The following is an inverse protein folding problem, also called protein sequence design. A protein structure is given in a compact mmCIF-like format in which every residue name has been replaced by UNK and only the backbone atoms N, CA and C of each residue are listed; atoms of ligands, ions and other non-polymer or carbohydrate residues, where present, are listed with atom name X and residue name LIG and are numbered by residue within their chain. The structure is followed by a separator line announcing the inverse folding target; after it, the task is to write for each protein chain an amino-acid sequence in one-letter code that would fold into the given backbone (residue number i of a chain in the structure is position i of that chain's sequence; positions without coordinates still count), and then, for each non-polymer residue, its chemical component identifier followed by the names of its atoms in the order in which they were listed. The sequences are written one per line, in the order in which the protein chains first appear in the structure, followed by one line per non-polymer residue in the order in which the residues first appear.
data_IF_153686513546
#
_entry.id   IF_153686513546
#
_cell.length_a   1.000
_cell.length_b   1.000
_cell.length_c   1.000
_cell.angle_alpha   90.00
_cell.angle_beta   90.00
_cell.angle_gamma   90.00
#
_symmetry.space_group_name_H-M   'P 1'
#
loop_
_entity.id
_entity.type
_entity.pdbx_description
1 polymer ?
#
# COMPACT_ATOMS: atom_id res chain seq x y z
N UNK A 1 1.63 12.00 12.62
CA UNK A 1 0.55 11.74 12.81
C UNK A 1 -0.43 10.86 11.61
N UNK A 2 -1.70 10.43 12.09
CA UNK A 2 -2.12 9.51 11.29
C UNK A 2 -3.76 10.10 11.17
N UNK A 3 -4.47 9.39 10.11
CA UNK A 3 -6.08 9.99 9.83
C UNK A 3 -6.23 9.02 8.94
N UNK A 4 -7.50 8.60 9.80
CA UNK A 4 -8.06 7.61 9.04
C UNK A 4 -9.49 7.34 9.01
N UNK A 5 -9.57 7.21 7.70
CA UNK A 5 -10.69 7.09 6.36
C UNK A 5 -11.49 5.90 7.18
N UNK A 6 -12.42 5.70 7.24
CA UNK A 6 -13.61 4.24 6.84
C UNK A 6 -14.70 4.78 6.59
N UNK A 7 -15.13 3.51 5.86
CA UNK A 7 -16.52 3.65 6.23
C UNK A 7 -17.40 2.71 6.90
N UNK A 8 -16.66 2.25 7.95
CA UNK A 8 -16.85 1.53 9.16
C UNK A 8 -16.28 1.92 10.64
N UNK A 9 -17.34 2.47 11.45
CA UNK A 9 -16.32 3.44 12.95
C UNK A 9 -16.28 2.21 13.80
N UNK A 10 -16.47 0.93 13.64
CA UNK A 10 -16.21 -0.31 14.80
C UNK A 10 -14.98 -0.39 14.33
N UNK A 11 -14.03 -0.01 14.61
CA UNK A 11 -12.08 -0.06 14.09
C UNK A 11 -11.55 0.07 15.35
N UNK A 12 -10.45 -0.81 15.93
CA UNK A 12 -9.83 -0.91 17.01
C UNK A 12 -8.45 -1.44 16.08
N UNK A 13 -7.65 -0.16 15.89
CA UNK A 13 -6.53 -0.52 15.17
C UNK A 13 -5.12 -0.54 16.07
N UNK A 14 -5.27 0.00 17.21
CA UNK A 14 -4.07 0.15 18.35
C UNK A 14 -4.00 -0.91 19.00
N UNK A 15 -5.55 -1.70 19.32
CA UNK A 15 -6.04 -2.71 19.88
C UNK A 15 -5.97 -2.56 21.47
N UNK A 16 -6.31 -0.91 21.94
CA UNK A 16 -6.25 -0.54 23.20
C UNK A 16 -7.90 -1.13 23.56
N UNK A 17 -9.13 -1.46 22.74
CA UNK A 17 -10.23 -1.85 22.97
C UNK A 17 -11.43 -0.93 22.88
N UNK A 18 -10.77 -0.08 22.65
CA UNK A 18 -12.02 1.01 21.99
C UNK A 18 -12.18 0.85 20.77
N UNK A 19 -13.32 1.81 20.39
CA UNK A 19 -13.53 1.59 18.87
C UNK A 19 -13.35 3.30 18.49
N UNK A 20 -12.17 3.74 18.62
CA UNK A 20 -11.99 5.46 18.28
C UNK A 20 -11.25 5.67 17.19
N UNK A 21 -10.21 4.79 16.69
CA UNK A 21 -9.42 5.03 15.85
C UNK A 21 -9.91 5.26 14.28
N UNK A 22 -11.13 5.79 14.03
CA UNK A 22 -11.74 6.19 12.54
C UNK A 22 -11.89 7.49 13.13
N UNK A 23 -11.16 8.69 12.28
CA UNK A 23 -11.06 9.98 12.29
C UNK A 23 -12.47 10.91 11.35
N UNK A 24 -13.07 9.93 10.59
CA UNK A 24 -13.98 10.63 9.37
C UNK A 24 -14.28 9.04 8.74
N UNK A 25 -15.67 9.24 8.23
CA UNK A 25 -16.47 8.90 7.14
C UNK A 25 -15.43 8.32 5.55
N UNK A 26 -15.42 7.32 5.51
CA UNK A 26 -14.84 7.25 4.01
C UNK A 26 -15.86 8.25 2.77
N UNK A 27 -15.32 9.31 2.37
CA UNK A 27 -15.95 10.24 1.37
C UNK A 27 -15.00 11.04 0.97
N UNK A 28 -15.26 11.07 -0.46
CA UNK A 28 -14.49 11.93 -1.47
C UNK A 28 -14.18 13.29 -0.73
N UNK A 29 -14.81 13.99 0.00
CA UNK A 29 -14.99 15.33 0.78
C UNK A 29 -14.03 15.07 1.96
N UNK A 30 -13.55 14.20 2.78
CA UNK A 30 -13.12 14.32 3.72
C UNK A 30 -11.82 13.36 3.50
N UNK A 31 -11.23 12.89 2.45
CA UNK A 31 -10.03 12.66 2.00
C UNK A 31 -9.72 14.01 1.21
N UNK A 32 -10.47 14.62 0.41
CA UNK A 32 -9.85 16.17 -0.03
C UNK A 32 -9.59 16.61 1.54
N UNK A 33 -10.30 17.14 2.52
CA UNK A 33 -10.14 17.72 3.62
C UNK A 33 -8.45 17.10 3.98
N UNK A 34 -8.02 15.86 4.32
CA UNK A 34 -7.30 15.24 5.03
C UNK A 34 -5.56 15.53 4.27
N UNK A 35 -5.96 16.02 2.69
CA UNK A 35 -5.29 16.14 1.59
C UNK A 35 -4.39 17.80 2.21
N UNK A 36 -5.55 18.52 2.03
CA UNK A 36 -4.98 19.98 1.76
C UNK A 36 -5.41 20.68 2.64
N UNK A 37 -6.09 20.37 3.86
CA UNK A 37 -6.45 21.09 5.38
C UNK A 37 -5.10 20.49 6.22
N UNK A 38 -5.83 18.99 6.61
CA UNK A 38 -5.25 18.58 7.69
C UNK A 38 -3.55 18.28 7.08
N UNK A 39 -3.14 17.82 6.68
CA UNK A 39 -2.03 17.96 5.91
C UNK A 39 -1.25 18.76 5.20
N UNK A 40 -1.63 20.29 5.11
CA UNK A 40 -1.27 21.16 4.84
C UNK A 40 0.53 21.82 5.47
N UNK A 41 0.89 21.18 7.04
CA UNK A 41 1.86 21.24 7.52
C UNK A 41 2.83 20.67 7.24
N UNK A 42 2.76 19.26 6.57
CA UNK A 42 3.45 18.06 6.59
C UNK A 42 4.47 18.44 5.88
N UNK A 43 5.51 18.21 6.17
CA UNK A 43 7.08 17.49 4.96
C UNK A 43 6.79 16.67 4.10
N UNK A 44 6.33 15.41 4.71
CA UNK A 44 6.10 14.13 3.82
C UNK A 44 4.63 13.80 3.83
N UNK A 45 4.09 13.53 3.55
CA UNK A 45 2.43 13.27 3.21
C UNK A 45 2.72 11.81 2.41
N UNK A 46 1.94 10.49 2.96
CA UNK A 46 1.50 9.44 2.88
C UNK A 46 0.58 9.17 2.43
N UNK A 47 -0.37 8.86 1.65
CA UNK A 47 -1.76 8.91 1.31
C UNK A 47 -1.82 7.11 0.91
N UNK A 48 -2.42 6.46 1.61
CA UNK A 48 -2.40 5.19 1.22
C UNK A 48 -4.45 4.76 1.04
N UNK A 49 -4.26 4.65 0.05
CA UNK A 49 -5.87 3.97 -0.67
C UNK A 49 -6.09 2.53 -0.84
N UNK A 50 -6.97 1.67 -0.68
CA UNK A 50 -6.96 0.51 -0.54
C UNK A 50 -8.82 0.28 -0.68
N UNK A 51 -9.39 0.06 -1.60
CA UNK A 51 -11.09 -0.68 -2.02
C UNK A 51 -10.96 -0.71 -3.75
N UNK A 52 -11.84 -1.05 -4.03
CA UNK A 52 -11.97 -1.42 -5.08
C UNK A 52 -11.99 0.16 -6.22
N UNK A 53 -11.25 -0.49 -7.43
CA UNK A 53 -10.94 0.68 -8.09
C UNK A 53 -11.21 0.30 -9.92
N UNK A 54 -11.09 1.56 -11.09
CA UNK A 54 -11.73 1.49 -12.02
C UNK A 54 -10.47 2.08 -12.99
N UNK A 55 -10.86 2.35 -13.79
CA UNK A 55 -9.80 3.14 -15.21
C UNK A 55 -9.91 4.74 -14.37
N UNK A 56 -8.96 5.29 -14.08
CA UNK A 56 -9.14 6.77 -13.54
C UNK A 56 -9.99 6.52 -12.32
N UNK A 57 -10.50 6.22 -11.67
CA UNK A 57 -11.07 6.05 -10.44
C UNK A 57 -10.79 5.02 -9.30
N UNK A 58 -11.13 5.63 -8.62
CA UNK A 58 -10.92 5.07 -7.08
C UNK A 58 -12.56 5.09 -6.71
N UNK A 59 -13.11 4.21 -5.71
CA UNK A 59 -14.31 3.40 -5.09
C UNK A 59 -14.09 3.65 -3.36
N UNK A 60 -13.94 5.17 -2.94
CA UNK A 60 -13.98 5.53 -1.61
C UNK A 60 -15.14 4.87 -0.36
N UNK A 61 -16.18 4.63 -1.35
CA UNK A 61 -17.25 3.95 -0.34
C UNK A 61 -18.29 4.14 -1.52
N UNK A 62 -18.52 2.46 -1.30
CA UNK A 62 -19.80 1.64 -1.70
C UNK A 62 -21.13 0.94 -0.89
N UNK A 63 -21.20 1.65 0.23
CA UNK A 63 -22.28 1.24 1.46
C UNK A 63 -23.71 2.10 0.63
N UNK A 64 -23.71 3.64 0.61
CA UNK A 64 -24.41 4.14 -0.09
C UNK A 64 -25.32 3.28 -1.44
N UNK A 65 -26.45 4.50 -1.67
CA UNK A 65 -27.38 3.63 -3.11
C UNK A 65 -26.62 4.23 -3.89
N UNK A 66 -25.17 5.25 -4.10
CA UNK A 66 -24.84 5.10 -5.53
C UNK A 66 -23.03 4.99 -4.56
N UNK A 67 -21.55 4.24 -5.63
CA UNK A 67 -20.45 4.98 -4.79
C UNK A 67 -20.28 6.16 -4.70
N UNK A 68 -19.45 6.76 -4.18
CA UNK A 68 -18.39 7.77 -3.85
C UNK A 68 -16.98 7.31 -4.32
N UNK A 69 -16.33 8.35 -5.57
CA UNK A 69 -15.77 7.95 -6.95
C UNK A 69 -14.89 9.17 -6.64
N UNK A 70 -14.07 8.75 -6.04
CA UNK A 70 -12.28 9.95 -6.61
C UNK A 70 -12.03 9.61 -7.83
N UNK A 71 -12.11 10.72 -8.99
CA UNK A 71 -10.82 10.30 -10.03
C UNK A 71 -9.56 10.70 -9.84
N UNK A 72 -9.01 10.50 -10.92
CA UNK A 72 -7.29 10.59 -11.09
C UNK A 72 -6.93 12.35 -10.81
N UNK A 73 -8.18 13.14 -11.29
CA UNK A 73 -7.92 14.25 -11.37
C UNK A 73 -8.35 15.42 -10.76
N UNK A 74 -9.13 15.03 -9.91
CA UNK A 74 -9.26 15.39 -8.29
C UNK A 74 -8.75 14.77 -7.51
N UNK A 75 -8.11 14.01 -7.26
CA UNK A 75 -7.01 13.56 -6.73
C UNK A 75 -5.25 14.27 -6.77
N UNK A 76 -5.21 14.95 -8.73
CA UNK A 76 -3.86 15.10 -8.36
C UNK A 76 -4.28 17.36 -8.13
N UNK A 77 -5.95 17.47 -8.74
CA UNK A 77 -5.60 18.78 -7.98
C UNK A 77 -5.86 18.89 -6.63
N UNK A 78 -5.76 18.17 -5.68
CA UNK A 78 -6.24 18.45 -3.97
C UNK A 78 -4.34 18.07 -3.88
N UNK A 79 -3.39 17.29 -4.50
CA UNK A 79 -2.44 17.32 -4.64
C UNK A 79 -1.61 18.26 -4.62
N UNK A 80 -1.86 19.10 -6.28
CA UNK A 80 -1.33 19.90 -6.64
C UNK A 80 -1.67 20.78 -5.48
N UNK A 81 -3.06 21.35 -5.36
CA UNK A 81 -3.28 22.59 -3.98
C UNK A 81 -1.74 22.33 -3.39
N UNK A 82 -2.16 21.57 -2.54
CA UNK A 82 -1.35 21.12 -1.11
C UNK A 82 0.36 21.15 -1.94
N UNK A 83 1.04 21.33 -2.64
CA UNK A 83 2.31 21.46 -2.97
C UNK A 83 2.32 22.38 -3.62
N UNK A 84 1.18 23.47 -3.31
CA UNK A 84 1.40 25.10 -4.21
C UNK A 84 1.99 25.62 -2.96
N UNK A 85 1.28 25.10 -1.95
CA UNK A 85 1.28 25.79 -0.60
C UNK A 85 2.54 25.68 0.58
N UNK A 86 3.10 24.06 0.25
CA UNK A 86 3.82 23.54 0.77
C UNK A 86 5.14 22.88 -0.10
N UNK A 87 6.10 22.69 0.68
CA UNK A 87 7.13 22.14 -0.10
C UNK A 87 6.92 20.49 0.15
N UNK A 88 5.49 19.56 0.83
CA UNK A 88 5.75 18.49 0.99
C UNK A 88 5.89 17.67 -0.12
N UNK A 89 6.87 16.63 0.28
CA UNK A 89 7.12 15.18 -0.55
C UNK A 89 5.79 14.49 -0.57
N UNK A 90 4.84 13.58 -1.50
CA UNK A 90 3.80 13.13 -1.66
C UNK A 90 3.95 11.56 -1.93
N UNK A 91 3.74 10.45 -1.30
CA UNK A 91 3.69 9.43 -1.64
C UNK A 91 2.87 9.00 -1.37
N UNK A 92 1.84 8.50 -2.84
CA UNK A 92 0.74 7.62 -2.75
C UNK A 92 0.88 6.10 -3.31
N UNK A 93 0.54 5.24 -2.12
CA UNK A 93 0.10 3.78 -2.30
C UNK A 93 -0.85 3.73 -2.35
N UNK A 94 -1.28 2.92 -3.67
CA UNK A 94 -2.68 2.23 -4.35
C UNK A 94 -2.66 1.01 -4.41
N UNK A 95 -3.61 0.36 -3.60
CA UNK A 95 -3.98 -0.84 -4.01
C UNK A 95 -5.42 -1.05 -4.45
N UNK A 96 -5.64 -0.87 -5.31
CA UNK A 96 -7.20 -1.53 -6.46
C UNK A 96 -6.59 -1.85 -7.42
N UNK A 97 -8.17 -2.60 -8.22
CA UNK A 97 -7.97 -2.71 -9.92
C UNK A 97 -7.82 -1.66 -10.36
N UNK A 98 -6.87 -1.84 -11.50
CA UNK A 98 -6.36 -0.36 -12.67
C UNK A 98 -6.07 0.15 -11.71
N UNK A 99 -5.40 0.33 -10.63
CA UNK A 99 -4.71 1.32 -10.03
C UNK A 99 -3.32 1.89 -10.73
N UNK A 100 -2.60 1.57 -11.84
CA UNK A 100 -1.77 2.08 -12.88
C UNK A 100 -2.16 2.80 -13.39
N UNK A 101 -3.40 3.01 -13.53
CA UNK A 101 -3.90 4.14 -14.94
C UNK A 101 -3.85 5.63 -13.90
N UNK A 102 -3.65 5.47 -12.30
CA UNK A 102 -3.43 6.60 -12.11
C UNK A 102 -2.02 7.72 -12.42
N UNK A 103 -1.17 6.52 -12.65
CA UNK A 103 0.44 6.98 -12.74
C UNK A 103 0.43 8.39 -13.67
N UNK A 104 0.15 8.41 -15.16
CA UNK A 104 -0.24 8.81 -15.87
C UNK A 104 -0.45 10.28 -15.45
N UNK A 105 -1.54 10.25 -14.55
CA UNK A 105 -2.34 11.29 -14.39
C UNK A 105 -2.07 12.28 -13.28
N UNK A 106 -0.82 11.68 -12.46
CA UNK A 106 -0.94 11.87 -11.18
C UNK A 106 0.84 12.85 -11.39
N UNK A 107 1.30 13.43 -11.91
CA UNK A 107 1.99 14.40 -12.51
C UNK A 107 2.46 15.70 -11.37
N UNK A 108 3.68 15.52 -10.69
CA UNK A 108 3.72 16.34 -9.69
C UNK A 108 3.82 18.27 -10.62
N UNK A 109 3.68 19.29 -9.93
CA UNK A 109 4.15 20.26 -10.41
C UNK A 109 5.50 20.63 -10.13
N UNK A 110 6.23 21.38 -10.95
CA UNK A 110 7.66 21.93 -11.36
C UNK A 110 8.27 21.90 -10.20
N UNK A 111 8.98 21.31 -9.74
CA UNK A 111 10.19 21.91 -8.71
C UNK A 111 9.43 20.65 -7.27
N UNK A 112 8.46 19.65 -7.33
CA UNK A 112 7.41 19.32 -6.34
C UNK A 112 7.84 17.94 -6.56
N UNK A 113 7.88 16.86 -5.33
CA UNK A 113 8.32 15.62 -5.51
C UNK A 113 7.13 14.85 -4.91
N UNK A 114 7.02 13.67 -5.83
CA UNK A 114 5.69 13.08 -5.89
C UNK A 114 5.99 11.61 -6.08
N UNK A 115 5.57 10.58 -5.10
CA UNK A 115 6.03 9.19 -5.56
C UNK A 115 4.47 8.84 -5.43
N UNK A 116 4.71 8.07 -6.65
CA UNK A 116 3.28 6.87 -7.07
C UNK A 116 3.42 5.45 -7.11
N UNK A 117 3.06 4.65 -6.60
CA UNK A 117 3.18 3.28 -5.80
C UNK A 117 1.58 2.59 -6.32
N UNK A 118 1.72 1.32 -7.17
CA UNK A 118 0.56 1.06 -7.31
C UNK A 118 0.39 -0.24 -7.13
N UNK A 119 -0.42 -0.62 -7.19
CA UNK A 119 -0.71 -2.45 -7.02
C UNK A 119 -0.96 -3.22 -8.13
N UNK A 120 -1.37 -2.88 -9.20
CA UNK A 120 -2.06 -3.08 -10.50
C UNK A 120 -1.17 -2.23 -11.36
N UNK A 121 -1.29 -2.53 -12.47
CA UNK A 121 -1.32 -1.88 -13.88
C UNK A 121 -2.66 -1.50 -14.27
N UNK A 122 -3.22 -2.14 -15.80
CA UNK A 122 -4.78 -1.54 -15.97
C UNK A 122 -5.08 -3.29 -15.95
N UNK A 123 -4.85 -4.07 -14.80
CA UNK A 123 -5.49 -5.08 -14.73
C UNK A 123 -6.39 -5.29 -13.38
N UNK A 124 -6.76 -6.00 -12.62
CA UNK A 124 -7.45 -6.41 -11.45
C UNK A 124 -6.11 -6.39 -10.67
N UNK A 125 -6.20 -5.87 -9.13
CA UNK A 125 -5.74 -5.96 -8.09
C UNK A 125 -6.44 -7.90 -7.41
N UNK A 126 -5.20 -8.27 -6.92
CA UNK A 126 -6.22 -9.76 -5.84
C UNK A 126 -5.89 -9.22 -4.54
N UNK A 127 -7.18 -9.34 -3.82
CA UNK A 127 -7.03 -9.73 -2.22
C UNK A 127 -7.45 -11.61 -1.81
N UNK A 128 -6.58 -12.19 -2.06
CA UNK A 128 -6.93 -13.69 -1.67
C UNK A 128 -6.72 -13.92 -0.21
N UNK A 129 -7.28 -14.79 0.55
CA UNK A 129 -7.08 -15.57 1.83
C UNK A 129 -7.37 -14.22 3.11
N UNK A 130 -8.94 -13.74 2.81
CA UNK A 130 -8.81 -12.54 3.92
C UNK A 130 -7.82 -11.94 3.53
N UNK A 131 -6.86 -11.31 2.49
CA UNK A 131 -6.15 -10.11 2.49
C UNK A 131 -4.79 -10.26 2.84
N UNK A 132 -4.54 -11.58 3.06
CA UNK A 132 -2.97 -12.11 3.39
C UNK A 132 -2.26 -11.93 2.06
N UNK A 133 -2.87 -12.87 1.15
CA UNK A 133 -2.23 -12.65 -0.29
C UNK A 133 -2.74 -11.24 -0.83
N UNK A 134 -2.16 -10.53 -0.96
CA UNK A 134 -2.37 -9.16 -1.36
C UNK A 134 -0.79 -8.36 -1.55
N UNK A 135 -0.94 -7.35 -2.20
CA UNK A 135 -0.29 -6.38 -2.40
C UNK A 135 -0.01 -5.72 -1.09
N UNK A 136 -0.78 -4.96 -0.85
CA UNK A 136 -0.62 -4.39 0.51
C UNK A 136 0.00 -5.43 2.27
N UNK A 137 -0.62 -6.14 2.14
CA UNK A 137 -0.07 -7.06 3.14
C UNK A 137 1.13 -7.01 3.17
N UNK A 138 1.78 -7.55 1.55
CA UNK A 138 3.42 -8.04 1.41
C UNK A 138 4.08 -6.83 1.88
N UNK A 139 3.59 -5.52 0.80
CA UNK A 139 4.19 -4.22 1.23
C UNK A 139 4.06 -3.87 2.42
N UNK A 140 2.94 -3.80 3.71
CA UNK A 140 3.13 -3.13 4.83
C UNK A 140 4.13 -3.95 5.63
N UNK A 141 4.04 -5.45 5.99
CA UNK A 141 4.83 -6.19 6.07
C UNK A 141 6.30 -6.01 5.80
N UNK A 142 6.64 -6.09 4.84
CA UNK A 142 7.75 -5.49 4.74
C UNK A 142 8.36 -4.25 5.13
N UNK A 143 7.58 -3.13 4.93
CA UNK A 143 7.90 -1.66 5.37
C UNK A 143 8.37 -1.96 7.24
N UNK A 144 7.39 -2.74 7.82
CA UNK A 144 7.21 -3.13 9.19
C UNK A 144 8.49 -3.59 9.86
N UNK A 145 8.96 -5.02 8.90
CA UNK A 145 10.48 -5.72 9.08
C UNK A 145 11.60 -4.90 8.67
N UNK A 146 11.52 -4.51 7.02
CA UNK A 146 12.64 -4.30 6.72
C UNK A 146 12.90 -2.40 6.41
N UNK A 147 11.91 -2.18 6.80
CA UNK A 147 11.97 -0.36 7.02
C UNK A 147 12.02 0.79 5.35
N UNK A 148 12.79 -0.02 3.95
CA UNK A 148 12.89 0.65 3.26
C UNK A 148 11.94 0.68 2.07
N UNK A 149 11.61 0.99 1.59
CA UNK A 149 10.72 1.65 0.60
C UNK A 149 10.58 0.61 -0.25
N UNK A 150 11.74 0.73 -1.17
CA UNK A 150 12.12 -0.07 -2.27
C UNK A 150 12.22 -1.65 -2.20
N UNK A 151 12.61 -2.00 -1.04
CA UNK A 151 12.88 -3.17 -0.49
C UNK A 151 11.19 -3.88 -0.45
N UNK A 152 10.13 -3.06 0.55
CA UNK A 152 8.99 -3.39 0.35
C UNK A 152 8.16 -3.60 -0.76
N UNK A 153 8.57 -2.70 -1.58
CA UNK A 153 7.74 -2.55 -3.05
C UNK A 153 8.18 -4.18 -3.68
N UNK A 154 9.95 -4.21 -3.60
CA UNK A 154 9.82 -5.56 -4.43
C UNK A 154 9.47 -6.87 -3.69
N UNK A 155 9.44 -6.70 -2.39
CA UNK A 155 8.88 -7.87 -1.75
C UNK A 155 7.43 -8.04 -1.86
N UNK A 156 6.99 -7.15 -2.35
CA UNK A 156 5.42 -7.05 -2.74
C UNK A 156 5.21 -7.54 -4.02
N UNK A 157 5.75 -6.66 -5.01
CA UNK A 157 5.95 -7.08 -6.46
C UNK A 157 6.31 -8.56 -6.67
N UNK A 158 7.30 -9.41 -5.56
CA UNK A 158 7.79 -10.34 -6.38
C UNK A 158 7.12 -11.80 -5.69
N UNK A 159 5.96 -11.38 -4.83
CA UNK A 159 4.93 -12.03 -4.46
C UNK A 159 4.02 -11.85 -5.40
N UNK A 160 3.30 -10.99 -5.71
CA UNK A 160 2.58 -10.88 -7.10
C UNK A 160 2.72 -10.95 -8.03
N UNK A 161 3.75 -11.34 -8.73
CA UNK A 161 4.24 -10.91 -9.78
C UNK A 161 3.27 -11.68 -10.55
N UNK A 162 2.98 -13.01 -10.30
CA UNK A 162 2.45 -13.95 -11.43
C UNK A 162 0.97 -13.39 -12.09
N UNK A 163 0.34 -12.19 -10.86
CA UNK A 163 -0.97 -12.23 -11.22
C UNK A 163 -1.36 -10.62 -11.72
N UNK A 164 -0.43 -9.65 -10.82
CA UNK A 164 -0.36 -8.63 -10.54
C UNK A 164 0.77 -8.01 -11.37
N UNK A 165 0.55 -6.87 -11.83
CA UNK A 165 2.07 -5.83 -12.57
C UNK A 165 1.93 -4.78 -11.24
N UNK A 166 2.88 -4.31 -10.17
CA UNK A 166 3.11 -2.76 -9.72
C UNK A 166 3.59 -2.22 -10.77
N UNK A 167 3.14 -0.70 -10.19
CA UNK A 167 3.73 0.19 -11.03
C UNK A 167 4.40 1.25 -9.77
N UNK A 168 5.33 1.93 -9.96
CA UNK A 168 6.50 2.41 -9.10
C UNK A 168 6.72 3.84 -10.35
N UNK A 169 6.38 5.11 -9.95
CA UNK A 169 7.39 5.93 -10.76
C UNK A 169 7.44 7.23 -9.50
N UNK A 170 8.84 7.37 -9.43
CA UNK A 170 8.98 8.26 -8.56
C UNK A 170 10.08 9.67 -8.71
N UNK A 171 9.91 9.59 -9.98
CA UNK A 171 10.37 10.71 -10.40
C UNK A 171 9.50 11.82 -11.35
N UNK A 172 8.39 11.38 -11.19
CA UNK A 172 7.03 12.43 -11.49
C UNK A 172 7.04 12.59 -12.49
N UNK A 173 7.29 11.74 -13.72
CA UNK A 173 7.48 11.55 -14.95
C UNK A 173 6.67 10.75 -15.72
N UNK A 174 5.34 10.17 -14.80
CA UNK A 174 4.70 9.30 -15.63
C UNK A 174 5.25 7.94 -15.98
N UNK A 175 6.19 7.84 -16.20
CA UNK A 175 6.67 6.43 -16.59
C UNK A 175 7.37 5.39 -15.43
N UNK A 176 6.74 4.67 -14.67
CA UNK A 176 6.79 4.04 -13.66
C UNK A 176 7.91 2.99 -14.33
N UNK A 177 8.00 2.40 -12.91
CA UNK A 177 9.74 1.54 -12.96
C UNK A 177 10.56 1.53 -13.40
N UNK A 178 11.22 2.88 -13.69
CA UNK A 178 12.56 3.10 -14.55
C UNK A 178 13.94 2.86 -13.18
N UNK A 179 14.71 3.10 -13.92
CA UNK A 179 15.75 3.01 -13.16
C UNK A 179 16.30 4.19 -12.09
N UNK A 180 15.62 5.35 -13.07
CA UNK A 180 15.56 6.62 -12.02
C UNK A 180 14.42 6.50 -10.44
N UNK A 181 13.66 5.83 -10.85
CA UNK A 181 12.56 5.87 -9.58
C UNK A 181 13.30 4.79 -8.68
N UNK A 182 14.06 3.92 -8.96
CA UNK A 182 14.78 2.97 -7.87
C UNK A 182 15.69 4.40 -7.34
N UNK A 183 16.48 4.92 -8.36
CA UNK A 183 17.58 5.99 -7.14
C UNK A 183 16.95 6.56 -6.60
N UNK A 184 15.67 6.66 -6.21
CA UNK A 184 15.07 8.30 -5.23
C UNK A 184 14.69 7.77 -4.36
N UNK A 185 13.93 6.31 -4.37
CA UNK A 185 13.21 5.60 -3.40
C UNK A 185 14.10 4.60 -2.39
N UNK A 186 15.21 4.15 -2.90
CA UNK A 186 16.19 2.97 -2.53
C UNK A 186 16.46 3.26 -0.70
N UNK A 187 16.70 4.30 -0.04
CA UNK A 187 16.96 5.17 0.82
C UNK A 187 15.75 5.54 1.87
N UNK A 188 14.29 5.74 1.05
CA UNK A 188 13.81 6.06 1.27
C UNK A 188 13.05 4.98 2.64
N UNK A 189 13.14 5.21 4.19
CA UNK A 189 12.00 4.75 5.18
C UNK A 189 10.74 5.43 5.50
N UNK A 190 9.70 4.57 5.39
CA UNK A 190 8.63 5.01 6.32
C UNK A 190 8.63 4.49 7.50
N UNK A 191 8.23 5.23 8.40
CA UNK A 191 7.91 5.75 9.68
C UNK A 191 9.39 5.44 10.78
N UNK A 192 9.44 5.73 11.55
CA UNK A 192 10.66 6.00 12.34
C UNK A 192 11.52 4.66 12.71
N UNK A 193 11.02 3.72 11.54
CA UNK A 193 11.67 2.49 12.17
C UNK A 193 11.53 1.99 13.28
N UNK A 194 10.03 1.60 13.39
CA UNK A 194 9.51 0.95 14.71
C UNK A 194 10.13 -0.38 14.55
N UNK A 195 10.71 -1.02 15.67
CA UNK A 195 11.17 -2.26 15.87
C UNK A 195 12.54 -2.73 15.29
N UNK A 196 13.30 -1.91 15.67
CA UNK A 196 14.83 -2.71 15.91
C UNK A 196 14.57 -4.34 16.91
N UNK A 197 13.77 -4.48 17.26
CA UNK A 197 13.58 -5.83 18.06
C UNK A 197 12.82 -6.95 17.43
N UNK A 198 12.04 -6.76 16.06
CA UNK A 198 11.09 -7.79 15.14
C UNK A 198 12.12 -8.24 14.27
N UNK A 199 12.95 -9.14 14.51
CA UNK A 199 13.72 -10.23 13.23
C UNK A 199 12.66 -10.85 13.03
N UNK A 200 12.21 -11.05 11.58
CA UNK A 200 11.48 -11.36 10.81
C UNK A 200 12.13 -13.20 11.28
N UNK A 201 10.78 -14.05 11.72
CA UNK A 201 11.42 -15.90 11.66
C UNK A 201 11.84 -16.45 10.22
N UNK A 202 12.88 -16.74 10.15
CA UNK A 202 13.98 -17.38 9.18
C UNK A 202 13.78 -18.39 9.26
N UNK A 203 13.33 -19.08 7.96
CA UNK A 203 13.12 -20.52 7.64
C UNK A 203 14.06 -20.32 6.67
N UNK A 204 14.54 -22.04 7.88
CA UNK A 204 16.17 -22.65 7.38
C UNK A 204 16.12 -23.57 5.96
N UNK A 205 14.92 -24.05 5.81
CA UNK A 205 14.65 -25.16 5.15
C UNK A 205 12.97 -25.26 4.83
N UNK A 206 12.28 -25.29 3.38
CA UNK A 206 11.01 -25.52 3.29
C UNK A 206 10.82 -26.76 1.94
N UNK A 207 10.11 -27.64 1.88
CA UNK A 207 9.80 -28.42 1.05
C UNK A 207 9.76 -28.26 -0.29
N UNK A 208 10.40 -28.70 -1.42
CA UNK A 208 10.18 -28.58 -2.95
C UNK A 208 8.85 -27.94 -3.30
N UNK A 209 8.36 -27.79 -4.13
CA UNK A 209 7.23 -27.83 -4.74
C UNK A 209 6.36 -28.86 -5.11
N UNK A 210 5.23 -28.90 -4.78
CA UNK A 210 4.53 -30.04 -5.11
C UNK A 210 3.40 -29.58 -5.88
N UNK A 211 3.05 -30.97 -6.54
CA UNK A 211 2.25 -30.93 -7.82
C UNK A 211 0.97 -32.05 -7.37
N UNK A 212 -0.08 -31.38 -7.48
CA UNK A 212 -1.64 -32.27 -6.46
C UNK A 212 -1.99 -33.11 -7.85
N UNK A 213 -1.37 -34.71 -7.83
CA UNK A 213 -1.93 -35.26 -9.15
C UNK A 213 -3.01 -36.07 -8.86
N UNK A 214 -4.36 -35.38 -8.35
CA UNK A 214 -5.26 -36.01 -8.18
C UNK A 214 -5.28 -36.30 -6.73
N UNK A 215 -4.70 -35.88 -5.85
CA UNK A 215 -4.65 -35.97 -4.26
C UNK A 215 -5.19 -34.84 -3.68
N UNK A 216 -5.97 -34.85 -2.53
CA UNK A 216 -6.69 -33.15 -1.80
C UNK A 216 -5.94 -32.94 -1.04
N UNK A 217 -4.46 -33.50 -0.97
CA UNK A 217 -3.74 -32.69 0.33
C UNK A 217 -1.99 -32.86 -0.06
N UNK A 218 -1.52 -31.89 -0.10
CA UNK A 218 0.18 -31.75 0.06
C UNK A 218 0.66 -31.94 1.81
N UNK A 219 1.50 -32.45 2.03
CA UNK A 219 2.54 -31.85 2.96
C UNK A 219 3.52 -31.29 3.11
N UNK A 220 3.70 -29.74 3.29
CA UNK A 220 4.44 -28.95 3.36
C UNK A 220 5.39 -29.56 4.44
N UNK A 221 6.23 -29.86 4.42
CA UNK A 221 7.39 -29.56 5.71
C UNK A 221 8.37 -28.32 5.76
N UNK A 222 8.38 -27.51 7.08
CA UNK A 222 9.18 -25.88 7.02
C UNK A 222 10.26 -26.72 8.32
N UNK A 223 11.28 -26.52 8.10
CA UNK A 223 12.94 -26.87 8.45
C UNK A 223 13.41 -25.95 9.23
N UNK A 224 13.67 -25.66 10.54
CA UNK A 224 14.74 -24.97 11.27
C UNK A 224 14.42 -23.11 10.82
N UNK A 225 13.09 -22.86 11.82
CA UNK A 225 12.57 -21.91 12.22
C UNK A 225 13.43 -21.05 13.22
N UNK A 226 14.26 -20.41 12.79
CA UNK A 226 14.84 -18.88 14.26
C UNK A 226 13.83 -17.64 14.23
N UNK A 227 13.77 -17.68 15.35
CA UNK A 227 12.99 -16.25 15.86
C UNK A 227 13.02 -16.32 17.07
N UNK A 228 13.52 -14.93 16.96
CA UNK A 228 13.69 -14.05 18.31
C UNK A 228 12.51 -13.65 19.47
N UNK A 229 11.41 -14.10 18.68
CA UNK A 229 9.69 -14.02 19.71
C UNK A 229 9.37 -15.42 19.74
N UNK A 230 8.45 -15.88 20.44
CA UNK A 230 7.38 -16.79 20.15
C UNK A 230 6.78 -17.57 18.95
N UNK A 231 6.88 -18.35 18.17
CA UNK A 231 6.37 -18.54 17.04
C UNK A 231 4.49 -18.72 17.32
N UNK A 232 3.67 -17.95 17.06
CA UNK A 232 2.14 -17.87 17.61
C UNK A 232 1.85 -18.77 16.28
N UNK A 233 1.75 -18.52 15.17
CA UNK A 233 0.81 -19.35 13.71
C UNK A 233 1.99 -19.22 12.94
N UNK A 234 2.07 -20.28 11.82
CA UNK A 234 2.48 -20.77 10.59
C UNK A 234 1.70 -21.34 9.87
N UNK A 235 1.49 -20.20 8.17
CA UNK A 235 0.54 -19.92 7.35
C UNK A 235 1.30 -21.05 6.36
N UNK A 236 0.82 -22.01 5.62
CA UNK A 236 1.33 -22.19 3.91
C UNK A 236 0.23 -21.15 3.21
N UNK A 237 0.69 -20.41 2.39
CA UNK A 237 -0.25 -20.01 1.03
C UNK A 237 0.52 -20.56 0.01
#
# INVERSE_FOLDING_TARGET
DIWLISPVDDVDFDGNGELDDVDADASAANLEYAITEWAQNASDLIVYLTDHGGYGEFVINNLGVSPDLVNVGQLDTWFDDLQSESSARITLIYDACQSGTFVEGLLPPSGSDRIVLTSASNQPALFLEGGVLSFSYQFWAAVFYKGKFYDAFLAARDQMQSEQRPLLDANGNGIANEKADRALVQNIVIGRGAVAASVPPELQAVSPPQTLNGETSAVIEVGSITALNPITRVWAV
#
